data_IF_294781041528
#
_entry.id   IF_294781041528
#
_cell.length_a   1.000
_cell.length_b   1.000
_cell.length_c   1.000
_cell.angle_alpha   90.00
_cell.angle_beta   90.00
_cell.angle_gamma   90.00
#
_symmetry.space_group_name_H-M   'P 1'
#
loop_
_entity.id
_entity.type
_entity.pdbx_description
1 polymer ?
#
# COMPACT_ATOMS: atom_id res chain seq x y z
N UNK A 1 25.32 38.99 35.67
CA UNK A 1 24.56 37.67 35.42
C UNK A 1 23.76 36.78 35.08
N UNK A 2 22.70 37.36 35.92
CA UNK A 2 21.49 36.81 35.60
C UNK A 2 20.35 37.64 34.95
N UNK A 3 20.72 37.95 33.90
CA UNK A 3 20.00 38.50 33.29
C UNK A 3 20.15 38.16 31.86
N UNK A 4 21.85 37.30 31.23
CA UNK A 4 22.11 36.74 30.44
C UNK A 4 21.74 35.45 30.96
N UNK A 5 21.76 34.94 31.99
CA UNK A 5 21.04 33.08 32.44
C UNK A 5 19.66 33.68 31.92
N UNK A 6 18.85 34.35 32.04
CA UNK A 6 17.47 34.41 31.90
C UNK A 6 17.08 34.14 30.03
N UNK A 7 17.73 35.10 29.64
CA UNK A 7 18.08 35.08 28.07
C UNK A 7 18.36 33.84 27.80
N UNK A 8 19.17 33.16 27.91
CA UNK A 8 19.63 31.92 27.50
C UNK A 8 18.83 30.95 28.01
N UNK A 9 18.25 30.96 29.43
CA UNK A 9 16.87 29.94 29.24
C UNK A 9 15.38 30.20 28.51
N UNK A 10 15.52 31.22 28.14
CA UNK A 10 13.96 31.80 27.35
C UNK A 10 14.72 31.27 25.76
N UNK A 11 16.21 31.46 25.63
CA UNK A 11 16.57 30.66 24.20
C UNK A 11 16.73 29.15 24.03
N UNK A 12 16.86 28.80 24.78
CA UNK A 12 16.92 27.46 25.76
C UNK A 12 15.94 26.50 25.25
N UNK A 13 14.49 27.56 26.10
CA UNK A 13 13.29 26.91 26.20
C UNK A 13 12.25 26.80 24.39
N UNK A 14 12.64 28.11 23.75
CA UNK A 14 12.28 27.97 22.83
C UNK A 14 12.79 27.19 21.29
N UNK A 15 14.22 26.21 21.81
CA UNK A 15 14.84 25.63 20.81
C UNK A 15 14.17 23.72 21.33
N UNK A 16 13.65 23.66 22.52
CA UNK A 16 12.80 22.10 22.90
C UNK A 16 12.03 22.15 22.65
N UNK A 17 10.87 23.34 22.28
CA UNK A 17 9.35 23.35 21.22
C UNK A 17 9.61 22.17 20.08
N UNK A 18 10.12 22.54 18.93
CA UNK A 18 10.20 21.82 17.87
C UNK A 18 9.81 20.72 17.48
N UNK A 19 9.50 20.00 18.23
CA UNK A 19 9.46 17.98 17.66
C UNK A 19 8.40 17.44 17.93
N UNK A 20 7.03 18.14 18.26
CA UNK A 20 5.95 17.12 19.15
C UNK A 20 5.02 17.20 17.59
N UNK A 21 3.97 16.05 17.73
CA UNK A 21 3.55 15.57 16.55
C UNK A 21 2.02 15.63 17.08
N UNK A 22 1.16 15.92 16.93
CA UNK A 22 -0.42 16.22 17.02
C UNK A 22 -0.66 15.08 16.07
N UNK A 23 -1.46 14.07 16.28
CA UNK A 23 -2.40 12.97 15.75
C UNK A 23 -3.76 12.83 15.76
N UNK A 24 -4.36 13.11 14.75
CA UNK A 24 -5.60 13.19 14.73
C UNK A 24 -6.30 11.49 13.92
N UNK A 25 -7.25 11.22 14.70
CA UNK A 25 -7.06 9.20 14.27
C UNK A 25 -8.36 9.76 13.81
N UNK A 26 -8.73 8.85 12.74
CA UNK A 26 -10.38 8.94 11.77
C UNK A 26 -10.33 7.78 11.74
N UNK A 27 -11.87 7.17 12.31
CA UNK A 27 -12.29 5.85 12.00
C UNK A 27 -12.60 6.73 10.45
N UNK A 28 -12.15 5.61 9.72
CA UNK A 28 -12.53 5.33 7.92
C UNK A 28 -13.22 4.48 7.68
N UNK A 29 -14.62 4.59 6.94
CA UNK A 29 -15.49 3.90 6.13
C UNK A 29 -14.89 3.69 4.80
N UNK A 30 -15.05 2.39 4.18
CA UNK A 30 -14.59 2.30 2.50
C UNK A 30 -16.25 1.14 2.28
N UNK A 31 -16.49 2.01 1.10
CA UNK A 31 -17.27 0.66 0.38
C UNK A 31 -16.17 -0.23 -0.55
N UNK A 32 -15.83 -0.88 -0.51
CA UNK A 32 -15.11 -1.66 -1.49
C UNK A 32 -15.35 -1.55 -3.35
N UNK A 33 -16.87 -2.00 -2.94
CA UNK A 33 -17.65 -2.05 -4.33
C UNK A 33 -18.75 -0.90 -4.13
N UNK A 34 -18.67 -0.01 -5.34
CA UNK A 34 -19.71 1.01 -5.51
C UNK A 34 -21.03 0.09 -6.14
N UNK A 35 -20.87 -0.82 -6.81
CA UNK A 35 -21.92 -1.42 -7.42
C UNK A 35 -23.28 -2.37 -6.87
N UNK A 36 -22.19 -3.06 -5.44
CA UNK A 36 -22.75 -4.16 -4.81
C UNK A 36 -23.24 -3.50 -3.88
N UNK A 37 -24.10 -4.27 -3.01
CA UNK A 37 -24.48 -3.46 -1.64
C UNK A 37 -23.70 -4.40 -0.76
N UNK A 38 -22.46 -4.15 -0.18
CA UNK A 38 -21.30 -4.84 0.35
C UNK A 38 -21.14 -3.80 1.45
N UNK A 39 -20.88 -4.90 2.58
CA UNK A 39 -20.75 -4.21 3.70
C UNK A 39 -19.80 -3.31 4.00
N UNK A 40 -19.49 -1.98 4.26
CA UNK A 40 -18.34 -0.98 4.58
C UNK A 40 -17.53 -1.59 5.44
N UNK A 41 -16.22 -1.81 4.40
CA UNK A 41 -15.04 -2.04 5.49
C UNK A 41 -14.80 -0.92 6.70
N UNK A 42 -14.03 -1.07 7.81
CA UNK A 42 -13.29 -0.21 8.43
C UNK A 42 -11.50 -0.57 8.12
N UNK A 43 -11.11 0.82 9.09
CA UNK A 43 -9.82 0.94 8.81
C UNK A 43 -9.56 2.21 9.68
N UNK A 44 -8.65 2.36 10.61
CA UNK A 44 -7.89 3.97 11.10
C UNK A 44 -6.78 4.10 10.35
N UNK A 45 -7.38 5.48 9.84
CA UNK A 45 -6.58 6.66 9.43
C UNK A 45 -5.34 7.58 10.55
N UNK A 46 -4.59 8.17 10.38
CA UNK A 46 -3.87 8.92 10.75
C UNK A 46 -3.69 10.50 10.28
N UNK A 47 -4.10 11.64 10.47
CA UNK A 47 -3.50 12.81 10.20
C UNK A 47 -2.95 13.35 11.38
N UNK A 48 -1.14 13.40 11.17
CA UNK A 48 -0.45 13.41 12.12
C UNK A 48 0.60 15.21 11.08
N UNK A 49 0.30 16.20 12.14
CA UNK A 49 0.58 17.30 12.13
C UNK A 49 1.98 17.64 13.29
N UNK A 50 2.92 18.18 12.05
CA UNK A 50 4.29 18.46 13.11
C UNK A 50 4.54 19.71 12.16
N UNK A 51 4.71 20.99 13.22
CA UNK A 51 4.71 22.19 12.54
C UNK A 51 3.86 22.98 11.17
N UNK A 52 4.37 23.25 10.27
CA UNK A 52 3.73 23.66 8.88
C UNK A 52 3.46 22.35 7.84
N UNK A 53 3.44 21.14 8.03
CA UNK A 53 3.04 20.03 7.44
C UNK A 53 2.29 19.00 8.27
N UNK A 54 1.46 17.86 7.21
CA UNK A 54 0.60 16.92 7.98
C UNK A 54 1.41 15.53 6.88
N UNK A 55 0.53 14.65 7.27
CA UNK A 55 1.04 13.18 6.87
C UNK A 55 0.04 12.71 7.33
N UNK A 56 -0.85 12.72 5.83
CA UNK A 56 -1.86 11.22 6.01
C UNK A 56 -1.58 9.92 5.86
N UNK A 57 -1.99 8.50 6.49
CA UNK A 57 -1.56 7.46 6.15
C UNK A 57 -2.42 6.32 7.09
N UNK A 58 -2.96 5.09 5.87
CA UNK A 58 -3.26 4.44 6.96
C UNK A 58 -2.74 3.91 7.98
N UNK A 59 -2.82 3.50 9.51
CA UNK A 59 -2.43 2.38 10.40
C UNK A 59 -1.51 0.92 10.00
N UNK A 60 -2.56 0.28 9.29
CA UNK A 60 -2.39 -0.69 8.83
C UNK A 60 -1.12 -0.52 8.01
N UNK A 61 -1.06 -0.03 6.80
CA UNK A 61 0.13 0.21 6.43
C UNK A 61 1.12 0.42 6.99
N UNK A 62 0.94 2.01 8.13
CA UNK A 62 2.02 2.64 9.43
C UNK A 62 2.85 1.14 9.70
N UNK A 63 2.23 0.67 10.44
CA UNK A 63 2.56 -0.92 10.56
C UNK A 63 3.18 -2.28 10.05
N UNK A 64 2.38 -1.84 8.94
CA UNK A 64 3.75 -2.97 8.16
C UNK A 64 4.93 -2.46 7.49
N UNK A 65 4.86 -1.11 7.50
CA UNK A 65 6.61 -0.47 6.86
C UNK A 65 7.34 -0.42 8.19
N UNK A 66 7.28 -0.14 9.42
CA UNK A 66 7.71 0.21 10.54
C UNK A 66 8.04 -1.56 10.81
N UNK A 67 7.22 -2.70 10.54
CA UNK A 67 7.33 -4.10 10.76
C UNK A 67 8.42 -4.43 9.66
N UNK A 68 8.74 -4.35 8.25
CA UNK A 68 9.42 -3.84 7.14
C UNK A 68 10.42 -3.71 7.87
N UNK A 69 10.36 -2.28 8.34
CA UNK A 69 12.01 -1.63 8.69
C UNK A 69 12.75 -2.30 9.40
N UNK A 70 11.77 -2.81 10.37
CA UNK A 70 12.85 -3.39 12.08
C UNK A 70 13.00 -4.66 11.27
N UNK A 71 12.48 -5.58 10.65
CA UNK A 71 13.29 -6.70 9.84
C UNK A 71 14.32 -6.56 8.72
N UNK A 72 13.87 -5.43 7.76
CA UNK A 72 15.54 -5.20 7.50
C UNK A 72 16.64 -4.98 7.96
N UNK A 73 16.54 -3.95 9.33
CA UNK A 73 17.37 -4.01 10.42
C UNK A 73 18.52 -5.07 10.94
N UNK A 74 17.02 -6.01 10.93
CA UNK A 74 17.70 -7.36 11.52
C UNK A 74 18.56 -8.19 10.70
N UNK A 75 18.10 -8.38 9.77
CA UNK A 75 18.77 -9.25 8.50
C UNK A 75 20.42 -8.51 8.48
N UNK A 76 20.09 -7.36 8.30
CA UNK A 76 21.28 -6.53 7.77
C UNK A 76 22.22 -6.18 8.87
N UNK A 77 22.07 -6.74 10.26
CA UNK A 77 22.80 -7.14 11.35
C UNK A 77 23.48 -8.79 11.36
N UNK A 78 22.35 -9.29 10.85
CA UNK A 78 22.56 -10.73 10.82
C UNK A 78 23.50 -11.26 9.56
N UNK A 79 24.45 -10.65 8.98
CA UNK A 79 25.18 -11.22 8.13
C UNK A 79 26.61 -11.44 8.88
N UNK A 80 25.97 -12.50 9.91
CA UNK A 80 26.65 -14.00 10.09
C UNK A 80 26.19 -14.71 9.89
N UNK A 81 26.45 -15.76 8.03
CA UNK A 81 25.69 -16.93 8.06
C UNK A 81 25.14 -17.77 9.16
N UNK A 82 23.53 -17.66 8.84
CA UNK A 82 22.89 -18.67 9.13
C UNK A 82 21.46 -18.83 8.03
N UNK A 83 21.47 -19.43 7.54
CA UNK A 83 20.25 -19.62 6.76
C UNK A 83 19.18 -20.10 7.80
N UNK A 84 18.14 -19.25 8.28
CA UNK A 84 17.57 -20.04 9.41
C UNK A 84 15.76 -19.30 8.47
N UNK A 85 15.50 -20.61 7.63
CA UNK A 85 13.97 -21.22 8.17
C UNK A 85 13.13 -19.80 8.25
N UNK A 86 12.68 -19.33 7.27
CA UNK A 86 11.34 -18.05 6.65
C UNK A 86 10.16 -18.95 7.31
N UNK A 87 9.87 -20.30 7.50
CA UNK A 87 8.51 -21.24 8.26
C UNK A 87 8.39 -20.99 9.29
N UNK A 88 9.15 -20.38 10.62
CA UNK A 88 8.81 -20.48 11.60
C UNK A 88 7.40 -19.14 11.85
N UNK A 89 7.31 -18.39 10.89
CA UNK A 89 6.82 -16.95 10.94
C UNK A 89 4.99 -17.21 11.07
N UNK A 90 4.30 -18.39 11.84
CA UNK A 90 3.42 -18.48 11.93
C UNK A 90 2.15 -17.97 13.10
N UNK A 91 3.28 -17.08 13.70
CA UNK A 91 2.23 -16.32 15.01
C UNK A 91 2.03 -14.97 15.46
N UNK A 92 2.22 -14.05 13.64
CA UNK A 92 2.32 -12.79 13.78
C UNK A 92 1.38 -12.23 12.60
N UNK A 93 0.14 -11.57 13.71
CA UNK A 93 -1.12 -11.11 13.07
C UNK A 93 -0.62 -10.82 11.42
N UNK A 94 -1.05 -11.62 10.65
CA UNK A 94 -0.84 -11.61 9.20
C UNK A 94 -1.50 -9.66 9.27
N UNK A 95 -0.75 -9.27 8.81
CA UNK A 95 -0.72 -7.42 8.67
C UNK A 95 -2.00 -6.90 7.77
N UNK A 96 -2.96 -6.29 8.41
CA UNK A 96 -4.42 -6.67 7.42
C UNK A 96 -3.91 -5.70 6.23
N UNK A 97 -4.70 -6.04 4.86
CA UNK A 97 -5.18 -5.04 4.35
C UNK A 97 -5.32 -3.97 4.20
N UNK A 98 -5.23 -2.59 3.59
CA UNK A 98 -5.73 -1.40 3.52
C UNK A 98 -5.88 -0.83 2.77
N UNK A 99 -6.90 0.22 2.65
CA UNK A 99 -7.32 1.02 0.98
C UNK A 99 -6.44 1.90 0.50
N UNK A 100 -5.25 2.39 1.34
CA UNK A 100 -4.55 3.65 1.29
C UNK A 100 -3.07 2.94 1.51
N UNK A 101 -2.88 2.13 0.59
CA UNK A 101 -1.58 1.73 -0.17
C UNK A 101 -0.37 2.69 0.31
N UNK A 102 -0.74 4.14 0.04
CA UNK A 102 0.01 5.48 -0.20
C UNK A 102 0.03 6.32 0.84
N UNK A 103 0.42 7.10 1.13
CA UNK A 103 0.39 8.25 1.85
C UNK A 103 0.44 9.51 1.37
N UNK A 104 0.33 10.52 1.92
CA UNK A 104 -0.01 11.83 0.98
C UNK A 104 0.88 13.01 3.05
N UNK A 105 1.56 13.66 2.12
CA UNK A 105 1.77 14.50 2.78
C UNK A 105 1.35 16.34 2.03
N UNK A 106 1.55 17.14 2.84
CA UNK A 106 1.07 18.50 2.98
C UNK A 106 1.34 19.52 3.55
N UNK A 107 1.59 20.66 2.71
CA UNK A 107 2.52 21.74 3.13
C UNK A 107 1.07 22.80 3.34
N UNK A 108 0.90 22.99 4.39
CA UNK A 108 -0.63 23.74 4.81
C UNK A 108 -0.66 25.38 4.75
N UNK A 109 0.29 25.68 4.98
CA UNK A 109 0.74 27.21 4.79
C UNK A 109 0.37 27.71 2.84
N UNK A 110 1.36 26.38 2.30
CA UNK A 110 1.49 26.67 0.64
C UNK A 110 0.57 26.38 -0.11
N UNK A 111 -0.32 25.26 0.78
CA UNK A 111 -1.25 24.40 0.11
C UNK A 111 -0.81 23.46 -1.44
N UNK A 112 0.24 22.54 -0.82
CA UNK A 112 0.55 21.96 -2.17
C UNK A 112 0.40 20.66 -0.92
N UNK A 113 -0.07 19.74 -1.98
CA UNK A 113 -0.32 18.31 -1.64
C UNK A 113 0.45 17.07 -2.57
N UNK A 114 1.31 16.49 -2.15
CA UNK A 114 2.01 15.05 -2.70
C UNK A 114 1.23 13.96 -2.40
N UNK A 115 0.93 13.33 -2.99
CA UNK A 115 1.07 11.88 -2.86
C UNK A 115 2.02 10.89 -3.42
N UNK A 116 2.18 10.42 -2.38
CA UNK A 116 3.51 8.86 -2.36
C UNK A 116 2.87 7.65 -2.45
N UNK A 117 3.46 6.57 -3.19
CA UNK A 117 3.10 5.20 -3.46
C UNK A 117 4.65 4.63 -3.02
N UNK A 118 4.44 3.38 -2.94
CA UNK A 118 5.44 2.63 -3.31
C UNK A 118 5.21 1.53 -3.75
N UNK A 119 6.24 1.07 -5.01
CA UNK A 119 6.07 0.45 -6.32
C UNK A 119 7.72 -0.75 -6.23
N UNK A 120 7.50 -1.69 -5.62
CA UNK A 120 8.62 -2.57 -5.95
C UNK A 120 9.58 -2.14 -5.37
N UNK A 121 9.67 -1.59 -3.77
CA UNK A 121 10.56 -0.89 -2.97
C UNK A 121 11.28 -0.11 -3.55
N UNK A 122 10.73 0.69 -4.80
CA UNK A 122 10.71 2.28 -5.12
C UNK A 122 9.71 3.28 -4.84
N UNK A 123 10.17 4.40 -4.45
CA UNK A 123 9.22 5.47 -4.25
C UNK A 123 8.82 6.01 -5.76
N UNK A 124 7.55 6.34 -5.57
CA UNK A 124 6.86 6.99 -7.03
C UNK A 124 5.89 8.35 -6.54
N UNK A 125 6.04 9.55 -6.61
CA UNK A 125 5.22 10.74 -6.31
C UNK A 125 4.33 12.19 -7.43
N UNK A 126 3.65 12.55 -6.95
CA UNK A 126 3.68 13.32 -8.02
C UNK A 126 2.93 14.52 -6.53
N UNK A 127 2.79 15.85 -7.57
CA UNK A 127 1.96 16.99 -6.96
C UNK A 127 0.45 16.67 -6.96
N UNK A 128 -0.17 17.05 -6.55
CA UNK A 128 -1.35 17.60 -6.60
C UNK A 128 -2.21 18.58 -7.43
N UNK A 129 -2.36 18.75 -8.81
CA UNK A 129 -2.62 19.85 -9.70
C UNK A 129 -3.92 20.83 -9.51
N UNK A 130 -4.94 19.77 -9.28
CA UNK A 130 -6.29 20.22 -8.52
C UNK A 130 -6.61 20.90 -7.75
N UNK A 131 -6.98 22.59 -7.39
CA UNK A 131 -7.63 23.07 -6.04
C UNK A 131 -8.60 22.88 -5.51
N UNK A 132 -8.53 22.64 -4.23
CA UNK A 132 -10.10 22.22 -3.39
C UNK A 132 -10.79 23.45 -3.45
N UNK A 133 -11.35 23.81 -4.24
CA UNK A 133 -12.21 25.13 -3.92
C UNK A 133 -13.53 24.45 -3.22
N UNK A 134 -13.72 25.24 -1.88
CA UNK A 134 -14.83 25.20 -0.64
C UNK A 134 -16.10 26.10 -0.95
N UNK A 135 -17.07 25.59 -1.05
CA UNK A 135 -17.84 26.29 -0.76
C UNK A 135 -18.95 26.54 0.92
N UNK A 136 -18.36 27.10 1.54
CA UNK A 136 -18.86 27.17 3.28
C UNK A 136 -20.15 27.56 3.25
N UNK A 137 -20.75 26.74 3.78
CA UNK A 137 -22.66 27.42 4.40
C UNK A 137 -22.61 28.16 5.79
N UNK A 138 -23.91 28.06 6.22
CA UNK A 138 -23.84 29.23 6.87
C UNK A 138 -24.64 27.99 7.80
N UNK A 139 -24.18 26.60 7.91
CA UNK A 139 -25.09 25.27 8.54
C UNK A 139 -24.12 24.89 9.79
N UNK A 140 -24.61 25.01 10.77
CA UNK A 140 -23.89 25.04 12.12
C UNK A 140 -24.76 24.10 13.05
N UNK A 141 -23.87 22.74 13.27
CA UNK A 141 -24.28 21.64 14.20
C UNK A 141 -23.43 21.44 15.27
N UNK A 142 -23.62 20.22 15.89
CA UNK A 142 -22.94 19.94 16.86
C UNK A 142 -22.60 18.77 17.05
N UNK A 143 -21.40 17.80 16.37
CA UNK A 143 -20.85 16.54 16.39
C UNK A 143 -19.33 16.47 16.80
N UNK A 144 -19.40 15.43 17.09
CA UNK A 144 -18.16 14.77 17.90
C UNK A 144 -17.89 15.51 19.41
N UNK A 145 -18.31 16.35 19.72
CA UNK A 145 -17.96 17.24 21.08
C UNK A 145 -17.66 18.74 20.64
N UNK A 146 -17.95 18.69 19.04
CA UNK A 146 -17.37 20.49 18.84
C UNK A 146 -18.22 21.15 18.07
N UNK A 147 -18.18 22.07 18.19
CA UNK A 147 -19.16 23.07 16.81
C UNK A 147 -18.78 22.82 15.52
N UNK A 148 -19.44 22.85 14.90
CA UNK A 148 -19.05 22.38 13.77
C UNK A 148 -19.89 22.71 12.28
N UNK A 149 -18.96 23.44 10.91
CA UNK A 149 -19.85 24.32 10.44
C UNK A 149 -19.71 23.38 8.80
N UNK A 150 -20.51 23.47 8.03
CA UNK A 150 -20.52 22.46 6.75
C UNK A 150 -19.52 23.03 5.62
N UNK A 151 -19.21 22.54 4.75
CA UNK A 151 -18.65 22.81 3.61
C UNK A 151 -18.91 22.28 2.75
N UNK A 152 -18.68 22.28 1.21
CA UNK A 152 -18.85 21.32 0.02
C UNK A 152 -17.77 21.35 -0.75
N UNK A 153 -17.26 20.68 -1.53
CA UNK A 153 -16.59 20.73 -2.82
C UNK A 153 -16.52 19.12 -3.90
N UNK A 154 -16.00 19.64 -5.00
CA UNK A 154 -16.10 18.70 -5.98
C UNK A 154 -14.93 18.81 -6.52
N UNK A 155 -14.70 17.14 -5.61
CA UNK A 155 -12.93 16.80 -6.26
C UNK A 155 -13.14 15.24 -6.30
N UNK A 156 -11.97 15.02 -7.25
CA UNK A 156 -11.82 13.13 -8.10
C UNK A 156 -12.95 12.89 -8.43
N UNK A 157 -13.69 14.41 -9.15
CA UNK A 157 -15.16 13.33 -9.24
C UNK A 157 -16.39 12.80 -8.45
N UNK A 158 -16.32 13.46 -7.37
CA UNK A 158 -17.05 13.06 -6.33
C UNK A 158 -17.50 14.38 -5.86
N UNK A 159 -18.74 14.71 -5.28
CA UNK A 159 -19.28 15.67 -4.16
C UNK A 159 -18.68 15.12 -2.63
N UNK A 160 -17.87 15.69 -2.19
CA UNK A 160 -17.12 15.48 -0.60
C UNK A 160 -18.08 16.81 0.37
N UNK A 161 -18.72 16.19 1.35
CA UNK A 161 -19.25 17.44 2.50
C UNK A 161 -18.46 17.18 3.27
N UNK A 162 -17.66 18.10 3.89
CA UNK A 162 -16.92 18.13 5.27
C UNK A 162 -17.93 19.04 6.10
N UNK A 163 -17.56 18.56 7.65
CA UNK A 163 -17.56 19.60 8.73
C UNK A 163 -16.15 19.66 9.32
N UNK A 164 -16.19 21.16 9.75
CA UNK A 164 -14.85 21.66 10.30
C UNK A 164 -15.42 22.55 11.32
N UNK A 165 -14.25 22.23 12.39
CA UNK A 165 -14.34 22.91 13.51
C UNK A 165 -13.42 24.16 13.66
N UNK A 166 -14.05 25.40 14.38
CA UNK A 166 -12.67 26.43 15.10
C UNK A 166 -11.91 26.45 15.83
N UNK A 167 -12.88 25.66 16.60
CA UNK A 167 -12.10 25.19 17.87
C UNK A 167 -11.29 24.31 17.90
N UNK A 168 -10.56 23.91 16.87
CA UNK A 168 -9.49 23.67 16.72
C UNK A 168 -8.60 24.28 15.12
N UNK A 169 -7.90 25.35 15.22
CA UNK A 169 -7.59 26.53 14.50
C UNK A 169 -6.14 26.24 13.34
N UNK A 170 -6.67 24.71 13.03
CA UNK A 170 -6.20 24.12 11.75
C UNK A 170 -6.73 23.78 10.58
N UNK A 171 -5.92 24.32 9.83
CA UNK A 171 -6.66 24.19 8.42
C UNK A 171 -6.02 22.96 7.24
N UNK A 172 -6.59 22.19 8.04
CA UNK A 172 -6.47 20.69 7.57
C UNK A 172 -7.47 19.58 7.48
N UNK A 173 -7.35 18.42 7.24
CA UNK A 173 -8.20 17.31 6.59
C UNK A 173 -7.65 15.94 6.30
N UNK A 174 -8.19 14.43 6.82
CA UNK A 174 -8.12 13.76 6.27
C UNK A 174 -7.66 13.68 4.67
N UNK A 175 -6.89 12.64 3.57
CA UNK A 175 -6.66 12.31 2.64
C UNK A 175 -5.75 13.44 2.50
N UNK A 176 -6.95 14.32 1.09
CA UNK A 176 -5.83 15.63 0.07
C UNK A 176 -6.58 16.89 0.45
N UNK A 177 -7.38 16.75 1.48
CA UNK A 177 -8.51 17.45 2.14
C UNK A 177 -7.89 19.04 2.85
N UNK A 178 -7.83 19.71 2.92
CA UNK A 178 -7.62 20.82 3.49
C UNK A 178 -7.85 22.35 3.03
N UNK A 179 -7.62 24.05 3.55
CA UNK A 179 -8.34 24.92 3.10
C UNK A 179 -9.36 25.42 3.79
N UNK A 180 -9.74 24.77 5.04
CA UNK A 180 -11.18 25.28 5.72
C UNK A 180 -10.41 26.18 6.74
N UNK A 181 -11.03 26.98 7.32
CA UNK A 181 -10.69 28.01 8.67
C UNK A 181 -10.89 27.27 9.55
N UNK A 182 -10.05 25.98 9.65
CA UNK A 182 -10.69 24.51 11.18
C UNK A 182 -10.38 23.09 10.55
N UNK A 183 -10.00 22.38 11.57
CA UNK A 183 -9.96 21.43 11.72
C UNK A 183 -11.36 20.36 10.76
N UNK A 184 -10.97 19.51 10.01
CA UNK A 184 -12.36 18.76 9.45
C UNK A 184 -12.49 17.47 10.04
N UNK A 185 -13.29 17.75 10.78
CA UNK A 185 -13.76 16.40 11.70
C UNK A 185 -14.39 15.23 11.50
N UNK A 186 -15.22 15.55 10.31
CA UNK A 186 -15.89 14.77 9.33
C UNK A 186 -15.99 15.32 8.09
N UNK A 187 -15.56 13.89 7.26
CA UNK A 187 -16.17 13.72 5.62
C UNK A 187 -16.73 13.09 5.20
N UNK A 188 -17.44 13.08 4.44
CA UNK A 188 -18.17 11.99 3.51
C UNK A 188 -18.66 12.60 2.27
N UNK A 189 -18.55 11.51 1.20
CA UNK A 189 -18.71 11.64 0.06
C UNK A 189 -20.20 11.50 -0.44
N UNK A 190 -20.83 12.10 -1.81
CA UNK A 190 -22.40 12.06 -1.47
C UNK A 190 -22.64 10.55 -1.78
N UNK A 191 -22.23 9.82 -2.64
CA UNK A 191 -22.35 8.00 -2.08
C UNK A 191 -22.85 7.79 -0.96
N UNK A 192 -21.71 7.88 -0.35
CA UNK A 192 -21.34 7.58 1.14
C UNK A 192 -20.23 6.30 0.79
N UNK A 193 -19.41 6.04 0.01
CA UNK A 193 -18.61 4.92 -0.13
C UNK A 193 -17.41 5.33 0.70
N UNK A 194 -17.27 6.65 0.81
CA UNK A 194 -15.85 7.08 1.98
C UNK A 194 -16.30 7.91 2.86
N UNK A 195 -16.40 7.74 4.12
CA UNK A 195 -16.78 8.37 5.55
C UNK A 195 -15.35 8.77 6.27
N UNK A 196 -14.65 9.80 6.89
CA UNK A 196 -14.21 10.02 7.54
C UNK A 196 -14.23 10.52 8.99
N UNK A 197 -14.43 9.53 9.97
CA UNK A 197 -14.71 10.77 11.53
C UNK A 197 -13.53 10.84 12.22
N UNK A 198 -13.50 11.99 12.81
CA UNK A 198 -12.43 12.15 13.96
C UNK A 198 -12.94 11.16 15.18
N UNK A 199 -11.98 10.81 15.57
CA UNK A 199 -12.01 9.69 16.94
C UNK A 199 -11.38 10.25 17.95
N UNK A 200 -10.34 10.51 17.73
CA UNK A 200 -8.99 10.85 18.64
C UNK A 200 -8.42 11.90 18.19
N UNK A 201 -7.81 12.65 19.62
CA UNK A 201 -6.63 13.41 19.36
C UNK A 201 -5.79 12.83 20.70
N UNK A 202 -4.27 12.81 20.05
CA UNK A 202 -3.16 12.30 20.24
C UNK A 202 -1.64 12.88 20.29
N UNK A 203 -1.04 13.56 21.05
CA UNK A 203 0.04 13.69 20.98
C UNK A 203 1.17 12.67 21.22
N UNK A 204 2.35 13.07 20.38
CA UNK A 204 3.29 12.13 20.23
C UNK A 204 4.66 12.94 19.84
N UNK A 205 5.55 12.35 21.02
CA UNK A 205 6.85 12.61 20.88
C UNK A 205 7.41 11.56 19.93
N UNK A 206 7.72 11.63 19.13
CA UNK A 206 8.28 11.14 17.66
C UNK A 206 7.70 10.27 17.37
N UNK A 207 6.72 10.91 16.37
CA UNK A 207 6.18 9.86 15.76
C UNK A 207 6.87 9.42 14.22
N UNK A 208 6.62 8.47 13.66
CA UNK A 208 7.20 7.94 13.17
C UNK A 208 7.20 9.21 11.17
N UNK A 209 7.89 9.49 10.65
CA UNK A 209 8.32 10.51 9.77
C UNK A 209 8.41 8.96 8.62
N UNK A 210 7.26 9.13 7.34
CA UNK A 210 7.92 8.35 5.99
C UNK A 210 9.51 8.59 5.49
N UNK A 211 9.89 8.27 5.89
CA UNK A 211 11.28 8.38 4.99
C UNK A 211 10.82 8.60 3.39
N UNK A 212 11.22 9.95 2.96
CA UNK A 212 10.98 10.05 1.61
C UNK A 212 12.44 9.72 1.10
N UNK A 213 12.42 8.62 -0.11
CA UNK A 213 13.62 8.48 -0.39
C UNK A 213 14.36 9.92 -1.49
N UNK A 214 15.63 9.78 -1.63
CA UNK A 214 16.26 10.33 -2.72
C UNK A 214 16.21 10.69 -4.22
N UNK A 215 15.76 9.29 -4.66
CA UNK A 215 15.71 8.46 -5.73
C UNK A 215 14.02 8.40 -5.92
N UNK A 216 13.42 8.89 -5.35
CA UNK A 216 11.97 8.89 -5.45
C UNK A 216 11.50 9.08 -7.16
N UNK A 217 10.73 8.48 -8.00
CA UNK A 217 10.20 9.45 -9.05
C UNK A 217 9.30 10.28 -9.18
N UNK A 218 9.70 11.61 -9.30
CA UNK A 218 8.65 12.25 -9.37
C UNK A 218 7.97 11.86 -11.42
N UNK A 219 6.55 12.16 -10.73
CA UNK A 219 5.30 11.64 -12.06
C UNK A 219 4.48 13.30 -12.16
N UNK A 220 3.41 13.18 -12.93
CA UNK A 220 2.41 13.47 -12.50
C UNK A 220 1.13 13.18 -12.59
N UNK A 221 0.25 13.63 -11.95
CA UNK A 221 -1.26 13.77 -11.30
C UNK A 221 -1.93 11.91 -12.84
N UNK A 222 -1.82 12.61 -13.77
CA UNK A 222 -2.21 11.86 -15.60
C UNK A 222 -1.62 11.15 -15.56
N UNK A 223 -0.08 11.05 -15.35
CA UNK A 223 0.76 9.93 -15.91
C UNK A 223 0.99 8.73 -14.78
N UNK A 224 0.69 9.09 -13.20
CA UNK A 224 1.16 8.59 -12.21
C UNK A 224 0.79 7.29 -12.65
N UNK A 225 -0.49 6.01 -12.76
CA UNK A 225 -0.70 4.61 -12.94
C UNK A 225 0.05 4.32 -13.82
N UNK A 226 0.65 5.07 -15.47
CA UNK A 226 1.21 4.76 -16.45
C UNK A 226 2.43 4.30 -15.89
N UNK A 227 3.27 5.32 -15.27
CA UNK A 227 4.46 5.42 -14.34
C UNK A 227 4.50 4.48 -13.53
N UNK A 228 3.74 3.79 -12.89
CA UNK A 228 3.87 2.95 -11.68
C UNK A 228 3.96 2.13 -12.21
N UNK A 229 3.05 1.52 -13.35
CA UNK A 229 3.04 0.12 -14.04
C UNK A 229 4.00 0.04 -14.79
N UNK A 230 4.89 1.17 -15.67
CA UNK A 230 6.26 0.86 -15.76
C UNK A 230 7.54 0.10 -15.02
N UNK A 231 7.00 1.00 -13.80
CA UNK A 231 8.34 0.58 -12.51
C UNK A 231 7.89 -0.71 -12.55
N UNK A 232 6.50 -1.50 -12.19
CA UNK A 232 6.18 -3.13 -11.88
C UNK A 232 6.59 -3.68 -13.15
N UNK A 233 7.13 -3.27 -14.54
CA UNK A 233 7.18 -4.21 -15.29
C UNK A 233 9.09 -4.29 -15.39
N UNK A 234 9.71 -3.02 -15.64
CA UNK A 234 10.94 -2.73 -15.38
C UNK A 234 11.40 -3.92 -14.15
N UNK A 235 10.94 -3.88 -13.03
CA UNK A 235 11.42 -4.91 -12.29
C UNK A 235 11.04 -6.34 -12.51
N UNK A 236 9.71 -6.33 -12.84
CA UNK A 236 9.58 -8.05 -13.10
C UNK A 236 10.50 -8.32 -14.73
N UNK A 237 10.89 -7.55 -15.36
CA UNK A 237 12.03 -8.10 -16.07
C UNK A 237 13.11 -8.05 -15.49
N UNK A 238 13.87 -7.75 -14.92
CA UNK A 238 14.55 -7.51 -14.12
C UNK A 238 14.70 -9.04 -13.45
N UNK A 239 14.10 -9.34 -12.49
CA UNK A 239 14.00 -10.30 -11.73
C UNK A 239 13.91 -11.30 -12.76
N UNK A 240 13.51 -11.57 -13.26
CA UNK A 240 13.47 -12.81 -14.99
C UNK A 240 14.61 -12.75 -15.38
N UNK A 241 15.21 -11.83 -16.10
CA UNK A 241 16.94 -11.79 -15.79
C UNK A 241 17.59 -12.57 -14.81
N UNK A 242 17.59 -11.91 -13.65
CA UNK A 242 18.57 -12.88 -12.75
C UNK A 242 18.46 -13.59 -12.53
N UNK A 243 16.80 -14.50 -12.12
CA UNK A 243 16.33 -15.80 -12.31
C UNK A 243 17.09 -16.85 -13.36
N UNK A 244 16.93 -16.18 -14.40
CA UNK A 244 17.90 -16.83 -16.14
C UNK A 244 19.23 -17.09 -15.60
N UNK A 245 20.01 -15.81 -15.41
CA UNK A 245 20.96 -16.22 -14.61
C UNK A 245 22.00 -16.92 -13.62
N UNK A 246 20.93 -16.99 -12.95
CA UNK A 246 21.13 -17.91 -11.52
C UNK A 246 20.96 -19.53 -12.16
N UNK A 247 19.99 -20.16 -13.18
CA UNK A 247 20.20 -21.24 -13.78
C UNK A 247 21.39 -21.70 -15.02
N UNK A 248 22.52 -20.41 -14.79
CA UNK A 248 23.49 -20.90 -16.00
C UNK A 248 24.97 -21.24 -14.57
N UNK A 249 24.38 -21.81 -13.75
CA UNK A 249 25.49 -22.23 -13.05
C UNK A 249 26.26 -23.16 -13.90
N UNK A 250 27.59 -22.82 -14.21
CA UNK A 250 28.22 -24.08 -14.98
C UNK A 250 28.40 -25.09 -14.58
N UNK A 251 27.84 -25.92 -15.72
CA UNK A 251 28.04 -27.18 -15.48
C UNK A 251 29.57 -27.63 -15.55
N UNK A 252 30.94 -28.41 -14.58
CA UNK A 252 31.95 -28.66 -14.96
C UNK A 252 31.85 -29.03 -16.51
N UNK A 253 33.07 -28.67 -17.10
CA UNK A 253 33.29 -29.41 -18.50
C UNK A 253 33.85 -30.85 -18.26
N UNK A 254 33.16 -31.47 -18.75
CA UNK A 254 33.48 -33.23 -18.64
C UNK A 254 34.22 -33.33 -20.15
N UNK A 255 35.37 -32.78 -19.83
CA UNK A 255 36.60 -33.40 -21.19
C UNK A 255 36.28 -35.38 -20.96
N UNK A 256 35.72 -36.03 -22.20
CA UNK A 256 35.89 -37.19 -22.49
C UNK A 256 35.86 -37.34 -23.91
N UNK A 257 36.71 -37.77 -24.13
CA UNK A 257 36.59 -38.07 -25.86
C UNK A 257 36.24 -39.20 -26.35
N UNK A 258 36.07 -39.28 -27.43
CA UNK A 258 35.91 -40.57 -28.25
C UNK A 258 34.71 -40.80 -28.86
N UNK A 259 34.92 -41.06 -30.18
CA UNK A 259 34.54 -42.09 -31.21
C UNK A 259 32.86 -41.72 -31.65
N UNK A 260 32.87 -41.82 -33.31
CA UNK A 260 32.46 -42.12 -34.33
C UNK A 260 30.82 -43.33 -34.53
N UNK A 261 30.35 -42.45 -35.74
CA UNK A 261 29.18 -43.27 -36.42
C UNK A 261 28.31 -42.82 -36.27
N UNK A 262 27.39 -42.47 -37.07
CA UNK A 262 26.45 -42.83 -38.29
C UNK A 262 25.25 -42.82 -38.95
N UNK A 263 24.86 -42.27 -39.72
CA UNK A 263 23.55 -42.88 -40.37
C UNK A 263 22.51 -43.12 -39.59
N UNK A 264 21.21 -42.37 -41.08
CA UNK A 264 20.52 -43.75 -41.08
C UNK A 264 18.71 -43.09 -41.04
N UNK A 265 18.45 -42.38 -41.83
CA UNK A 265 16.44 -42.18 -42.77
C UNK A 265 15.63 -43.76 -42.18
N UNK A 266 14.42 -42.96 -42.10
CA UNK A 266 13.48 -43.46 -42.52
C UNK A 266 12.59 -44.05 -41.65
N UNK A 267 10.98 -44.32 -41.98
CA UNK A 267 9.97 -43.44 -42.14
C UNK A 267 8.71 -44.61 -41.93
N UNK A 268 7.26 -43.94 -42.07
CA UNK A 268 6.64 -44.26 -42.47
C UNK A 268 5.47 -45.37 -41.79
N UNK A 269 4.10 -44.92 -41.23
CA UNK A 269 3.11 -46.32 -41.89
C UNK A 269 2.11 -46.50 -40.80
N UNK A 270 1.01 -46.16 -40.26
CA UNK A 270 -0.14 -46.36 -40.86
C UNK A 270 -0.99 -47.72 -40.26
N UNK A 271 -2.43 -47.24 -39.40
CA UNK A 271 -3.51 -48.20 -39.65
C UNK A 271 -3.60 -49.40 -39.34
N UNK A 272 -4.49 -50.03 -38.93
CA UNK A 272 -5.38 -50.98 -38.58
C UNK A 272 -6.54 -50.90 -38.01
N UNK A 273 -7.67 -51.00 -38.24
CA UNK A 273 -9.10 -51.83 -37.24
C UNK A 273 -9.06 -52.78 -36.31
N UNK A 274 -9.90 -53.12 -35.82
CA UNK A 274 -11.62 -52.43 -35.50
C UNK A 274 -12.57 -54.51 -35.14
N UNK A 275 -13.37 -54.38 -34.60
CA UNK A 275 -13.70 -55.18 -34.58
C UNK A 275 -14.19 -56.01 -32.69
N UNK A 276 -15.35 -55.67 -31.90
CA UNK A 276 -16.01 -56.21 -31.36
C UNK A 276 -16.17 -57.83 -30.62
N UNK A 277 -17.03 -57.66 -29.33
CA UNK A 277 -17.29 -59.05 -28.74
C UNK A 277 -17.46 -59.03 -27.58
N UNK A 278 -18.61 -59.33 -26.87
CA UNK A 278 -19.03 -59.32 -25.67
C UNK A 278 -18.54 -60.35 -24.49
N UNK A 279 -19.31 -60.13 -23.62
CA UNK A 279 -19.13 -60.85 -22.30
C UNK A 279 -19.52 -60.58 -20.83
N UNK A 280 -20.64 -60.44 -20.61
CA UNK A 280 -21.39 -60.19 -19.54
C UNK A 280 -20.54 -61.18 -18.19
N UNK A 281 -20.55 -60.53 -17.10
CA UNK A 281 -20.41 -60.64 -15.72
C UNK A 281 -20.23 -59.94 -14.37
N UNK A 282 -21.07 -60.04 -13.14
CA UNK A 282 -20.82 -59.09 -12.62
C UNK A 282 -19.66 -59.51 -10.84
N UNK A 283 -19.39 -58.51 -10.99
CA UNK A 283 -18.64 -58.60 -9.51
C UNK A 283 -18.15 -57.24 -8.77
N UNK A 284 -18.90 -56.94 -7.81
CA UNK A 284 -18.46 -55.83 -6.80
C UNK A 284 -17.04 -55.28 -6.40
N UNK A 285 -17.04 -54.17 -6.65
CA UNK A 285 -15.54 -53.42 -5.88
C UNK A 285 -14.34 -52.98 -5.27
N UNK A 286 -14.14 -51.97 -5.71
CA UNK A 286 -12.79 -51.45 -5.11
C UNK A 286 -12.07 -50.87 -5.91
N UNK A 287 -12.26 -49.45 -6.49
CA UNK A 287 -11.47 -48.57 -7.44
C UNK A 287 -10.04 -48.17 -6.60
N UNK A 288 -8.92 -48.86 -6.91
CA UNK A 288 -7.71 -48.24 -6.97
C UNK A 288 -7.62 -47.34 -8.18
N UNK A 289 -6.87 -46.27 -8.74
CA UNK A 289 -7.05 -45.32 -9.49
C UNK A 289 -5.87 -44.31 -9.25
N UNK A 290 -4.58 -44.74 -9.44
CA UNK A 290 -3.64 -44.44 -9.58
C UNK A 290 -3.41 -42.47 -10.03
N UNK A 291 -2.79 -41.52 -8.65
CA UNK A 291 -2.53 -40.12 -8.86
C UNK A 291 -1.22 -40.10 -9.34
N UNK A 292 -0.55 -39.60 -10.77
CA UNK A 292 0.11 -39.30 -10.87
C UNK A 292 0.70 -38.27 -9.69
N UNK A 293 2.21 -38.37 -9.02
CA UNK A 293 2.99 -37.36 -8.43
C UNK A 293 3.15 -36.05 -9.63
N UNK A 294 2.55 -35.30 -9.25
CA UNK A 294 2.78 -34.08 -10.09
C UNK A 294 4.17 -33.97 -9.16
N UNK A 295 5.49 -33.19 -9.47
CA UNK A 295 6.41 -32.38 -9.37
C UNK A 295 5.93 -31.13 -8.87
N UNK A 296 6.34 -30.72 -7.43
CA UNK A 296 5.90 -29.46 -6.98
C UNK A 296 6.85 -28.52 -7.65
N UNK A 297 6.67 -27.74 -8.39
CA UNK A 297 7.45 -26.82 -9.28
C UNK A 297 7.08 -25.67 -8.14
N UNK A 298 7.96 -25.40 -7.20
CA UNK A 298 7.81 -23.64 -6.61
C UNK A 298 8.17 -22.54 -7.82
N UNK A 299 7.04 -22.31 -8.12
CA UNK A 299 6.21 -21.34 -8.84
C UNK A 299 4.86 -20.89 -8.37
N UNK A 300 5.24 -19.46 -7.50
CA UNK A 300 4.06 -18.66 -8.00
C UNK A 300 4.12 -18.52 -6.34
N UNK A 301 5.48 -17.46 -5.94
CA UNK A 301 5.04 -16.61 -4.85
C UNK A 301 4.65 -15.08 -5.50
N UNK A 302 3.45 -15.04 -6.25
CA UNK A 302 3.16 -14.09 -6.23
C UNK A 302 2.48 -13.30 -4.89
N UNK A 303 2.84 -12.56 -4.45
CA UNK A 303 2.33 -11.36 -3.73
C UNK A 303 1.15 -10.62 -4.38
N UNK A 304 0.01 -11.81 -4.51
CA UNK A 304 -1.17 -11.31 -4.93
C UNK A 304 -1.73 -10.93 -3.11
N UNK A 305 -0.99 -9.21 -3.21
CA UNK A 305 -2.16 -8.70 -1.56
C UNK A 305 -3.68 -8.80 -2.30
N UNK A 306 -4.72 -9.76 -1.81
CA UNK A 306 -5.62 -10.26 -1.55
C UNK A 306 -6.47 -9.36 -1.82
N UNK A 307 -6.59 -7.78 -2.04
CA UNK A 307 -7.46 -6.82 -2.32
C UNK A 307 -7.66 -6.86 -4.43
N UNK A 308 -8.69 -7.13 -4.48
CA UNK A 308 -8.73 -7.63 -6.14
C UNK A 308 -8.83 -6.32 -6.99
N UNK A 309 -8.36 -6.92 -7.97
CA UNK A 309 -8.35 -5.46 -9.34
C UNK A 309 -9.71 -4.60 -9.55
N UNK A 310 -10.85 -4.63 -8.43
CA UNK A 310 -12.25 -4.12 -8.85
C UNK A 310 -11.66 -3.16 -7.08
N UNK A 311 -11.51 -2.47 -7.02
CA UNK A 311 -11.69 -1.21 -5.55
C UNK A 311 -12.17 -0.18 -5.91
N UNK A 312 -13.80 0.18 -5.49
CA UNK A 312 -13.85 1.67 -5.86
C UNK A 312 -13.19 2.63 -5.01
N UNK A 313 -12.34 3.18 -6.25
CA UNK A 313 -11.33 4.09 -6.30
C UNK A 313 -11.89 5.40 -5.52
N UNK A 314 -11.13 6.33 -4.76
CA UNK A 314 -11.13 7.58 -3.68
C UNK A 314 -11.82 8.82 -5.02
N UNK A 315 -11.01 8.55 -6.02
CA UNK A 315 -11.31 9.70 -7.03
C UNK A 315 -11.59 8.39 -8.47
N UNK A 316 -12.34 9.43 -8.99
CA UNK A 316 -13.15 8.61 -10.05
C UNK A 316 -12.14 9.09 -11.46
N UNK A 317 -12.01 10.30 -11.79
CA UNK A 317 -10.89 10.39 -13.09
C UNK A 317 -9.94 11.51 -12.33
#
# INVERSE_FOLDING_TARGET
MKQKLLVFCVLFSAIMSNGQTIRYVYATLVNPDSINLVSMKSERTFLDIKNNRSLFISENKLIRDSLLASFKSQVKETHKKEEKDFSKLEGRRSAEPTFFEYFIIKNVPEQKVYYYDKVVGKQIYYQEDRPVKWTVSNIVEKQNGYTVQKAEVNFGGRIWTAWFTKDIPVSDGPYKFSGLPGLIVKLEDDKGDYKFDLVQKVTINNAFEESISTEAKQSTRVNFHGDKAALELEFGKNRKIMAGNMNTGEKPADFNGGGRHGGGMNGGGMRGGGHSGGGMHRGMGNNGQDFPMSTANMSDLSFKNGIGQNQNPIELN
#
